data_IF_269815344441
#
_entry.id   IF_269815344441
#
_cell.length_a   1.000
_cell.length_b   1.000
_cell.length_c   1.000
_cell.angle_alpha   90.00
_cell.angle_beta   90.00
_cell.angle_gamma   90.00
#
_symmetry.space_group_name_H-M   'P 1'
#
loop_
_entity.id
_entity.type
_entity.pdbx_description
1 polymer ?
#
# COMPACT_ATOMS: atom_id res chain seq x y z
N UNK A 1 30.44 4.46 -23.70
CA UNK A 1 29.53 3.68 -22.98
C UNK A 1 28.86 2.69 -23.47
N UNK A 2 29.63 1.63 -22.78
CA UNK A 2 29.63 0.51 -23.69
C UNK A 2 28.01 -0.32 -23.12
N UNK A 3 27.28 -1.22 -24.85
CA UNK A 3 26.28 -1.59 -24.36
C UNK A 3 26.18 -2.62 -23.26
N UNK A 4 27.30 -3.35 -23.25
CA UNK A 4 27.43 -4.59 -22.02
C UNK A 4 27.32 -3.96 -20.82
N UNK A 5 27.73 -2.91 -20.78
CA UNK A 5 27.30 -2.87 -19.13
C UNK A 5 26.10 -1.74 -18.96
N UNK A 6 25.38 -0.99 -19.72
CA UNK A 6 24.18 -0.53 -19.59
C UNK A 6 23.42 -1.67 -18.65
N UNK A 7 23.33 -3.07 -20.07
CA UNK A 7 22.54 -3.81 -19.38
C UNK A 7 23.09 -4.56 -18.22
N UNK A 8 23.76 -4.63 -17.88
CA UNK A 8 24.22 -4.83 -16.38
C UNK A 8 23.81 -4.60 -15.38
N UNK A 9 24.28 -2.93 -15.52
CA UNK A 9 23.07 -2.39 -14.75
C UNK A 9 21.99 -2.26 -14.91
N UNK A 10 21.87 -2.24 -15.23
CA UNK A 10 20.10 -2.40 -15.29
C UNK A 10 19.38 -3.47 -15.07
N UNK A 11 19.99 -4.87 -15.19
CA UNK A 11 19.73 -6.13 -14.64
C UNK A 11 19.80 -6.42 -13.04
N UNK A 12 20.88 -5.75 -12.79
CA UNK A 12 21.02 -5.43 -10.75
C UNK A 12 19.95 -4.61 -10.45
N UNK A 13 19.84 -3.55 -10.97
CA UNK A 13 19.17 -2.71 -10.44
C UNK A 13 17.68 -3.69 -10.66
N UNK A 14 16.95 -3.93 -11.09
CA UNK A 14 15.88 -4.90 -11.65
C UNK A 14 15.69 -5.96 -10.62
N UNK A 15 17.11 -6.44 -9.96
CA UNK A 15 16.82 -7.72 -9.03
C UNK A 15 16.85 -7.40 -7.51
N UNK A 16 17.63 -6.12 -7.42
CA UNK A 16 17.45 -5.71 -6.42
C UNK A 16 15.53 -5.02 -5.86
N UNK A 17 15.44 -3.98 -7.01
CA UNK A 17 13.99 -3.70 -6.67
C UNK A 17 12.91 -4.53 -6.81
N UNK A 18 13.23 -5.51 -7.40
CA UNK A 18 12.24 -6.90 -7.03
C UNK A 18 12.71 -7.54 -6.02
N UNK A 19 13.56 -7.65 -5.46
CA UNK A 19 14.03 -8.30 -3.87
C UNK A 19 13.22 -7.62 -2.64
N UNK A 20 13.63 -6.26 -3.07
CA UNK A 20 12.48 -5.28 -1.92
C UNK A 20 11.45 -5.65 -2.02
N UNK A 21 10.67 -5.73 -3.42
CA UNK A 21 8.75 -5.45 -3.60
C UNK A 21 8.59 -7.02 -2.76
N UNK A 22 9.26 -8.20 -2.96
CA UNK A 22 8.67 -9.08 -2.51
C UNK A 22 9.33 -9.21 -1.26
N UNK A 23 10.12 -9.01 -0.64
CA UNK A 23 10.20 -8.73 1.00
C UNK A 23 9.18 -8.04 1.72
N UNK A 24 8.60 -6.95 1.07
CA UNK A 24 7.65 -5.92 1.32
C UNK A 24 6.28 -6.90 1.35
N UNK A 25 5.90 -7.29 -0.19
CA UNK A 25 4.90 -7.90 -0.45
C UNK A 25 4.10 -8.39 0.97
N UNK A 26 4.83 -9.48 1.45
CA UNK A 26 3.79 -10.23 2.21
C UNK A 26 2.96 -9.04 3.06
N UNK A 27 3.58 -8.28 3.68
CA UNK A 27 2.92 -7.39 5.11
C UNK A 27 1.97 -5.93 4.45
N UNK A 28 2.32 -6.03 3.36
CA UNK A 28 1.21 -5.04 2.08
C UNK A 28 0.53 -6.23 1.78
N UNK A 29 0.26 -7.40 1.43
CA UNK A 29 -0.88 -8.35 1.45
C UNK A 29 -1.33 -8.54 2.48
N UNK A 30 -0.88 -8.48 3.62
CA UNK A 30 -1.81 -8.94 5.48
C UNK A 30 -2.58 -7.53 4.89
N UNK A 31 -1.89 -6.61 5.60
CA UNK A 31 -2.99 -4.71 5.06
C UNK A 31 -3.68 -5.01 4.80
N UNK A 32 -3.54 -5.30 3.04
CA UNK A 32 -4.88 -5.27 2.27
C UNK A 32 -6.21 -5.92 2.71
N UNK A 33 -5.49 -7.36 2.58
CA UNK A 33 -6.44 -8.47 2.74
C UNK A 33 -7.46 -7.83 4.22
N UNK A 34 -6.74 -7.49 5.07
CA UNK A 34 -7.28 -6.91 6.40
C UNK A 34 -8.26 -5.82 5.81
N UNK A 35 -7.63 -4.98 5.00
CA UNK A 35 -8.70 -3.64 4.30
C UNK A 35 -9.97 -4.13 4.10
N UNK A 36 -10.10 -5.18 2.93
CA UNK A 36 -10.72 -5.52 2.59
C UNK A 36 -11.82 -6.61 3.67
N UNK A 37 -11.16 -7.63 3.98
CA UNK A 37 -11.95 -8.40 5.10
C UNK A 37 -12.80 -7.71 5.84
N UNK A 38 -12.13 -6.47 6.82
CA UNK A 38 -13.16 -5.31 7.15
C UNK A 38 -14.11 -4.69 6.63
N UNK A 39 -13.52 -4.13 5.44
CA UNK A 39 -14.71 -3.67 4.12
C UNK A 39 -16.09 -4.86 4.30
N UNK A 40 -15.51 -5.70 3.95
CA UNK A 40 -16.79 -6.94 4.11
C UNK A 40 -17.21 -7.17 5.32
N UNK A 41 -16.78 -7.09 6.31
CA UNK A 41 -18.01 -7.39 7.33
C UNK A 41 -18.94 -6.12 7.72
N UNK A 42 -18.00 -4.89 6.95
CA UNK A 42 -18.89 -3.20 7.34
C UNK A 42 -19.96 -3.72 6.63
N UNK A 43 -19.74 -4.01 5.61
CA UNK A 43 -21.43 -4.06 4.19
C UNK A 43 -21.92 -4.96 5.14
N UNK A 44 -22.07 -6.39 5.19
CA UNK A 44 -22.69 -7.00 5.92
C UNK A 44 -23.73 -6.75 7.15
N UNK A 45 -23.10 -5.99 8.09
CA UNK A 45 -23.37 -5.43 9.29
C UNK A 45 -24.25 -3.96 8.49
N UNK A 46 -23.79 -3.38 7.55
CA UNK A 46 -25.07 -2.29 7.07
C UNK A 46 -25.84 -2.42 5.75
N UNK A 47 -26.07 -3.85 5.85
CA UNK A 47 -26.57 -4.33 4.59
C UNK A 47 -26.32 -4.00 3.21
N UNK A 48 -25.49 -3.42 3.33
CA UNK A 48 -24.74 -2.64 1.41
C UNK A 48 -24.22 -3.97 0.84
N UNK A 49 -23.70 -3.12 -0.62
CA UNK A 49 -23.46 -4.80 -1.59
C UNK A 49 -22.23 -5.03 -1.40
N UNK A 50 -21.34 -5.95 -1.52
CA UNK A 50 -20.23 -6.50 -1.16
C UNK A 50 -19.20 -5.48 -1.48
N UNK A 51 -19.45 -4.96 -3.20
CA UNK A 51 -18.61 -4.16 -3.95
C UNK A 51 -18.41 -2.97 -3.29
N UNK A 52 -19.70 -2.34 -2.42
CA UNK A 52 -19.66 -1.15 -1.89
C UNK A 52 -18.81 -0.70 -0.86
N UNK A 53 -18.97 -2.44 0.20
CA UNK A 53 -17.98 -2.30 1.29
C UNK A 53 -16.70 -2.29 0.94
N UNK A 54 -16.26 -3.04 -0.30
CA UNK A 54 -14.79 -2.70 -0.43
C UNK A 54 -14.40 -1.73 -1.03
N UNK A 55 -15.54 -0.64 -1.85
CA UNK A 55 -15.57 0.83 -2.25
C UNK A 55 -14.67 1.54 -1.17
N UNK A 56 -15.63 1.56 -0.26
CA UNK A 56 -15.55 2.03 1.20
C UNK A 56 -14.45 1.61 1.71
N UNK A 57 -13.94 0.80 2.00
CA UNK A 57 -12.76 0.27 2.86
C UNK A 57 -11.79 1.07 1.90
N UNK A 58 -11.62 1.00 0.80
CA UNK A 58 -10.46 1.39 0.19
C UNK A 58 -10.42 3.25 0.44
N UNK A 59 -11.84 3.77 0.25
CA UNK A 59 -12.28 5.23 0.14
C UNK A 59 -11.58 5.59 1.57
N UNK A 60 -11.74 4.72 2.94
CA UNK A 60 -11.49 5.21 4.21
C UNK A 60 -10.31 5.01 4.31
N UNK A 61 -9.64 3.57 3.96
CA UNK A 61 -8.19 3.30 4.26
C UNK A 61 -7.18 4.46 3.75
N UNK A 62 -7.31 4.54 2.38
CA UNK A 62 -6.79 5.82 1.75
C UNK A 62 -6.84 7.10 2.23
N UNK A 63 -7.64 7.34 3.37
CA UNK A 63 -7.90 8.57 3.46
C UNK A 63 -8.93 9.71 2.82
N UNK A 64 -9.34 8.86 1.76
CA UNK A 64 -10.35 9.67 0.61
C UNK A 64 -11.27 10.21 1.12
N UNK A 65 -12.31 9.67 2.34
CA UNK A 65 -13.53 10.00 2.66
C UNK A 65 -14.30 10.47 1.70
N UNK A 66 -14.76 9.93 0.55
CA UNK A 66 -16.06 10.76 -0.36
C UNK A 66 -17.26 10.83 0.91
N UNK A 67 -17.47 10.07 1.46
CA UNK A 67 -19.39 10.24 2.66
C UNK A 67 -20.14 9.79 1.97
N UNK A 68 -19.97 9.11 0.92
CA UNK A 68 -20.85 8.28 -0.09
C UNK A 68 -21.76 7.43 0.34
N UNK A 69 -20.68 6.35 1.48
CA UNK A 69 -20.91 5.61 2.61
C UNK A 69 -20.80 6.08 3.38
N UNK A 70 -21.52 5.82 4.69
CA UNK A 70 -21.68 6.47 6.27
C UNK A 70 -22.04 5.01 7.16
N UNK A 71 -20.88 4.51 7.40
CA UNK A 71 -21.65 3.39 9.05
C UNK A 71 -22.67 4.40 9.86
N UNK A 72 -23.58 3.77 9.88
CA UNK A 72 -24.75 3.80 10.89
C UNK A 72 -24.69 3.12 12.45
N UNK A 73 -24.39 2.00 12.29
CA UNK A 73 -23.93 0.97 13.31
C UNK A 73 -23.12 1.49 14.43
N UNK A 74 -22.97 1.38 15.75
CA UNK A 74 -21.86 1.62 16.47
C UNK A 74 -20.71 0.85 16.71
N UNK A 75 -20.61 -0.46 15.97
CA UNK A 75 -19.46 -1.43 15.71
C UNK A 75 -19.22 -0.87 14.89
N UNK A 76 -19.64 -1.05 13.44
CA UNK A 76 -19.03 -0.61 12.26
C UNK A 76 -18.58 1.14 12.10
N UNK A 77 -19.04 1.81 12.73
CA UNK A 77 -18.19 3.04 13.63
C UNK A 77 -16.80 2.86 13.52
N UNK A 78 -17.00 1.97 15.02
CA UNK A 78 -15.46 1.22 15.60
C UNK A 78 -15.06 0.49 14.46
N UNK A 79 -15.45 -0.62 13.51
CA UNK A 79 -14.97 -1.09 12.61
C UNK A 79 -13.99 0.03 11.87
N UNK A 80 -14.76 1.22 11.10
CA UNK A 80 -14.11 2.12 10.40
C UNK A 80 -13.26 2.98 11.16
N UNK A 81 -13.00 2.84 12.29
CA UNK A 81 -11.93 3.76 12.65
C UNK A 81 -11.14 2.82 12.79
N UNK A 82 -10.87 1.74 13.22
CA UNK A 82 -9.63 0.55 12.95
C UNK A 82 -9.26 0.40 11.58
N UNK A 83 -10.02 0.70 10.58
CA UNK A 83 -10.12 0.68 8.75
C UNK A 83 -9.36 1.94 8.73
N UNK A 84 -8.99 2.78 9.11
CA UNK A 84 -8.73 4.37 8.94
C UNK A 84 -7.48 3.86 9.53
N UNK A 85 -7.10 3.81 10.85
CA UNK A 85 -5.81 3.00 11.06
C UNK A 85 -4.98 2.31 10.19
N UNK A 86 -5.59 1.36 9.58
CA UNK A 86 -4.62 0.24 9.14
C UNK A 86 -4.33 0.51 7.28
N UNK A 87 -5.29 1.59 7.12
CA UNK A 87 -4.82 2.70 5.79
C UNK A 87 -3.56 3.09 6.09
N UNK A 88 -3.73 4.03 7.16
CA UNK A 88 -2.45 5.54 7.29
C UNK A 88 -1.20 4.32 7.14
N UNK A 89 -1.43 3.26 7.84
CA UNK A 89 -0.24 1.90 8.19
C UNK A 89 0.08 2.13 6.81
N UNK A 90 -0.89 1.32 5.60
CA UNK A 90 -0.73 1.36 4.46
C UNK A 90 0.24 2.14 3.80
N UNK A 91 -0.33 2.89 4.00
CA UNK A 91 -0.03 4.64 3.43
C UNK A 91 1.83 5.06 3.62
N UNK A 92 1.87 5.00 5.09
CA UNK A 92 3.16 5.34 5.40
C UNK A 92 4.29 4.14 5.20
N UNK A 93 3.75 2.86 5.05
CA UNK A 93 4.71 2.06 4.57
C UNK A 93 5.49 1.49 3.16
N UNK A 94 4.25 2.23 2.19
CA UNK A 94 4.61 2.54 1.28
C UNK A 94 5.14 3.54 0.79
N UNK A 95 4.93 4.73 1.63
CA UNK A 95 5.81 6.06 1.12
C UNK A 95 7.05 6.01 1.70
N UNK A 96 7.49 5.14 2.99
CA UNK A 96 8.93 4.73 3.47
C UNK A 96 9.42 4.25 2.63
N UNK A 97 8.85 2.70 1.48
CA UNK A 97 9.49 2.29 0.90
C UNK A 97 9.78 2.85 -0.58
N UNK A 98 9.07 3.77 -0.84
CA UNK A 98 9.27 5.09 -1.93
C UNK A 98 11.06 6.03 -1.62
N UNK A 99 10.90 6.50 -0.39
CA UNK A 99 11.66 7.03 0.24
C UNK A 99 13.12 6.19 0.05
N UNK A 100 12.87 5.24 0.21
CA UNK A 100 14.52 3.88 0.51
C UNK A 100 14.54 3.65 -0.44
N UNK A 101 13.92 3.60 -1.47
CA UNK A 101 14.50 3.06 -3.39
C UNK A 101 14.71 4.55 -4.01
N UNK A 102 14.24 5.59 -3.35
CA UNK A 102 15.28 6.72 -4.52
C UNK A 102 16.66 6.76 -3.06
N UNK A 103 16.78 6.78 -2.52
CA UNK A 103 18.01 7.27 -1.80
C UNK A 103 18.87 6.17 -1.63
N UNK A 104 18.56 4.85 -2.12
CA UNK A 104 19.52 3.54 -2.77
C UNK A 104 19.63 3.84 -4.54
N UNK A 105 18.46 5.00 -5.31
CA UNK A 105 19.07 5.61 -6.63
C UNK A 105 19.94 6.47 -6.41
N UNK A 106 19.95 7.72 -5.46
CA UNK A 106 20.79 8.76 -5.63
C UNK A 106 22.18 8.15 -4.95
N UNK A 107 22.32 7.26 -4.13
CA UNK A 107 23.74 6.95 -3.96
C UNK A 107 24.48 6.26 -4.31
N UNK A 108 23.68 4.92 -5.69
CA UNK A 108 24.60 4.45 -6.66
C UNK A 108 24.64 5.77 -7.62
N UNK A 109 24.05 6.54 -7.70
CA UNK A 109 24.73 7.65 -9.02
C UNK A 109 25.71 8.33 -8.22
N UNK A 110 25.91 9.10 -6.89
CA UNK A 110 26.84 9.30 -6.54
C UNK A 110 28.05 8.53 -6.23
N UNK A 111 28.30 7.26 -6.32
CA UNK A 111 28.78 6.29 -6.26
C UNK A 111 29.96 6.05 -7.52
N UNK A 112 28.79 6.38 -9.04
CA UNK A 112 29.14 6.52 -10.25
C UNK A 112 30.63 7.56 -10.78
N UNK A 113 30.15 8.72 -9.69
CA UNK A 113 31.64 9.82 -9.61
C UNK A 113 32.60 9.96 -9.52
N UNK A 114 33.07 8.92 -8.56
CA UNK A 114 34.29 8.77 -7.79
C UNK A 114 35.13 7.51 -8.52
#
# INVERSE_FOLDING_TARGET
MNFAHAKHIRREFYKTVWFYLHVVWPILSLIIISIVLIGLIISYLEAWSPFDGIYFAFVTGLTIGYGDFAPKLVITRVLAILLGFNGILMTAIFASISIRAIEIAVRAAERDKH
#
